data_IF_320183303431
#
_entry.id   IF_320183303431
#
_cell.length_a   1.000
_cell.length_b   1.000
_cell.length_c   1.000
_cell.angle_alpha   90.00
_cell.angle_beta   90.00
_cell.angle_gamma   90.00
#
_symmetry.space_group_name_H-M   'P 1'
#
loop_
_entity.id
_entity.type
_entity.pdbx_description
1 polymer ?
#
# COMPACT_ATOMS: atom_id res chain seq x y z
N UNK A 1 -28.54 -1.67 -28.63
CA UNK A 1 -28.23 -1.36 -27.20
C UNK A 1 -27.24 -1.35 -26.41
N UNK A 2 -25.83 -0.43 -26.05
CA UNK A 2 -24.60 -1.00 -26.28
C UNK A 2 -24.79 -0.16 -24.23
N UNK A 3 -24.41 -1.76 -23.94
CA UNK A 3 -24.47 -1.61 -22.02
C UNK A 3 -22.91 -0.26 -22.02
N UNK A 4 -22.88 0.41 -21.95
CA UNK A 4 -21.47 0.69 -21.50
C UNK A 4 -21.75 0.71 -20.10
N UNK A 5 -20.55 -0.39 -19.50
CA UNK A 5 -20.43 -1.01 -18.22
C UNK A 5 -19.74 -0.06 -17.75
N UNK A 6 -20.29 0.66 -16.40
CA UNK A 6 -19.72 1.72 -15.71
C UNK A 6 -19.01 0.99 -15.10
N UNK A 7 -17.51 0.88 -15.41
CA UNK A 7 -16.87 0.14 -14.24
C UNK A 7 -16.55 1.09 -12.89
N UNK A 8 -17.57 1.55 -11.53
CA UNK A 8 -18.03 2.10 -10.92
C UNK A 8 -16.30 2.00 -9.98
N UNK A 9 -15.60 3.43 -10.32
CA UNK A 9 -14.39 3.14 -9.35
C UNK A 9 -14.02 3.38 -8.15
N UNK A 10 -15.11 3.04 -7.35
CA UNK A 10 -16.01 3.13 -6.21
C UNK A 10 -15.46 1.21 -5.88
N UNK A 11 -15.36 0.45 -6.28
CA UNK A 11 -15.60 -0.96 -6.08
C UNK A 11 -13.76 -1.39 -6.20
N UNK A 12 -13.57 -0.92 -7.09
CA UNK A 12 -11.90 -1.68 -7.31
C UNK A 12 -11.15 -1.88 -5.93
N UNK A 13 -10.54 -3.41 -5.87
CA UNK A 13 -9.83 -3.42 -4.44
C UNK A 13 -8.66 -3.29 -4.84
N UNK A 14 -7.42 -2.05 -4.36
CA UNK A 14 -6.41 -2.02 -4.51
C UNK A 14 -5.58 -2.89 -3.26
N UNK A 15 -4.30 -2.78 -3.13
CA UNK A 15 -3.39 -3.51 -2.23
C UNK A 15 -2.16 -2.80 -2.38
N UNK A 16 -2.12 -2.82 -0.45
CA UNK A 16 -0.39 -2.68 -0.64
C UNK A 16 0.68 -3.20 0.65
N UNK A 17 1.43 -4.16 -0.24
CA UNK A 17 2.30 -5.40 0.66
C UNK A 17 3.68 -4.42 0.83
N UNK A 18 3.88 -4.68 2.16
CA UNK A 18 4.58 -3.98 3.18
C UNK A 18 5.46 -4.70 4.14
N UNK A 19 6.83 -4.48 4.01
CA UNK A 19 7.54 -4.76 4.98
C UNK A 19 8.16 -4.15 6.20
N UNK A 20 8.69 -4.81 7.59
CA UNK A 20 8.77 -3.86 8.62
C UNK A 20 9.59 -4.42 9.27
N UNK A 21 11.34 -4.01 9.21
CA UNK A 21 12.04 -4.93 10.34
C UNK A 21 11.54 -4.83 11.63
N UNK A 22 11.17 -5.71 12.58
CA UNK A 22 11.13 -6.14 13.82
C UNK A 22 12.48 -5.83 14.69
N UNK A 23 12.29 -5.95 16.11
CA UNK A 23 13.23 -5.37 17.19
C UNK A 23 14.24 -6.81 16.91
N UNK A 24 13.56 -7.66 16.45
CA UNK A 24 14.21 -9.27 16.83
C UNK A 24 14.85 -9.34 15.81
N UNK A 25 15.30 -8.04 14.65
CA UNK A 25 15.64 -8.85 13.28
C UNK A 25 15.40 -9.31 12.32
N UNK A 26 14.10 -9.61 12.17
CA UNK A 26 13.10 -10.42 11.25
C UNK A 26 12.19 -9.63 10.53
N UNK A 27 11.39 -9.39 9.43
CA UNK A 27 11.21 -8.74 8.91
C UNK A 27 9.24 -9.41 8.72
N UNK A 28 8.72 -8.45 9.27
CA UNK A 28 7.58 -8.76 9.41
C UNK A 28 6.52 -8.53 7.79
N UNK A 29 5.87 -8.89 7.18
CA UNK A 29 5.48 -8.94 5.89
C UNK A 29 3.43 -8.50 6.30
N UNK A 30 3.30 -7.41 5.95
CA UNK A 30 1.56 -7.15 6.32
C UNK A 30 0.95 -6.47 4.75
N UNK A 31 -0.31 -7.12 4.49
CA UNK A 31 -1.00 -7.04 3.78
C UNK A 31 -2.09 -5.74 3.69
N UNK A 32 -1.95 -4.66 3.15
CA UNK A 32 -3.12 -4.07 3.37
C UNK A 32 -4.33 -4.15 1.88
N UNK A 33 -5.46 -4.35 2.43
CA UNK A 33 -6.06 -4.47 1.13
C UNK A 33 -7.21 -2.66 1.12
N UNK A 34 -7.13 -2.07 -0.23
CA UNK A 34 -8.28 -0.92 -0.09
C UNK A 34 -9.37 -1.32 -0.97
N UNK A 35 -10.56 -0.20 -0.72
CA UNK A 35 -11.47 -0.20 -1.17
C UNK A 35 -12.24 1.63 -1.45
N UNK A 36 -11.98 2.21 -2.46
CA UNK A 36 -12.04 3.53 -2.81
C UNK A 36 -10.63 4.47 -2.23
N UNK A 37 -11.08 5.04 -1.51
CA UNK A 37 -10.25 6.10 -0.64
C UNK A 37 -9.86 5.80 1.54
N UNK A 38 -10.36 4.50 1.30
CA UNK A 38 -10.19 3.52 2.52
C UNK A 38 -9.67 2.40 2.54
N UNK A 39 -8.72 2.17 3.98
CA UNK A 39 -8.04 0.72 4.19
C UNK A 39 -9.22 -0.45 4.39
N UNK A 40 -9.71 -1.24 3.88
CA UNK A 40 -10.70 -2.24 4.11
C UNK A 40 -10.25 -3.13 5.10
N UNK A 41 -9.23 -3.77 4.99
CA UNK A 41 -8.22 -4.72 5.36
C UNK A 41 -7.31 -4.80 5.66
N UNK A 42 -6.45 -5.26 6.67
CA UNK A 42 -4.76 -5.22 7.16
C UNK A 42 -4.83 -6.53 7.68
N UNK A 43 -3.89 -7.19 6.96
CA UNK A 43 -3.03 -8.92 7.52
C UNK A 43 -2.08 -9.02 7.41
N UNK A 44 -1.46 -9.14 8.87
CA UNK A 44 0.00 -9.45 8.69
C UNK A 44 -0.03 -11.26 8.06
N UNK A 45 1.04 -11.30 7.22
CA UNK A 45 1.61 -12.54 6.59
C UNK A 45 2.22 -12.92 7.41
N UNK A 46 2.70 -13.00 8.05
CA UNK A 46 4.10 -13.67 8.88
C UNK A 46 5.31 -12.68 8.93
N UNK A 47 6.31 -13.18 9.64
CA UNK A 47 7.75 -12.51 10.19
C UNK A 47 9.22 -13.68 9.24
N UNK A 48 9.40 -12.98 8.49
CA UNK A 48 10.55 -13.76 7.65
C UNK A 48 12.14 -13.52 7.75
N UNK A 49 12.64 -14.08 7.65
CA UNK A 49 14.20 -13.54 7.94
C UNK A 49 14.74 -12.75 6.30
N UNK A 50 15.08 -11.71 6.87
CA UNK A 50 16.00 -10.70 6.11
C UNK A 50 16.07 -11.42 4.61
N UNK A 51 16.96 -12.07 4.32
CA UNK A 51 17.49 -12.91 3.13
C UNK A 51 16.04 -13.49 2.20
N UNK A 52 14.76 -13.93 2.79
CA UNK A 52 13.57 -14.30 2.54
C UNK A 52 12.61 -12.81 1.98
N UNK A 53 12.76 -11.89 2.42
CA UNK A 53 12.09 -11.17 2.07
C UNK A 53 11.72 -10.88 0.64
N UNK A 54 12.55 -10.84 -0.14
CA UNK A 54 12.60 -10.60 -1.55
C UNK A 54 11.67 -11.78 -2.40
N UNK A 55 11.68 -12.74 -1.73
CA UNK A 55 10.94 -13.98 -2.44
C UNK A 55 9.67 -13.97 -2.32
N UNK A 56 9.63 -13.77 -0.79
CA UNK A 56 8.22 -13.55 -0.20
C UNK A 56 7.23 -12.86 -0.59
N UNK A 57 7.87 -11.44 -0.76
CA UNK A 57 7.44 -9.97 -1.16
C UNK A 57 6.88 -10.39 -2.55
N UNK A 58 7.88 -11.25 -3.37
CA UNK A 58 7.41 -11.95 -4.92
C UNK A 58 5.95 -12.77 -5.10
N UNK A 59 6.34 -13.78 -4.29
CA UNK A 59 5.64 -14.79 -4.32
C UNK A 59 4.03 -13.84 -3.65
N UNK A 60 3.80 -13.35 -2.99
CA UNK A 60 2.84 -12.61 -2.65
C UNK A 60 1.93 -11.72 -3.74
N UNK A 61 2.88 -10.66 -4.57
CA UNK A 61 2.57 -9.98 -5.34
C UNK A 61 1.77 -10.86 -6.67
N UNK A 62 2.96 -11.91 -7.40
CA UNK A 62 2.18 -12.69 -7.86
C UNK A 62 0.94 -13.62 -7.57
N UNK A 63 0.21 -13.43 -6.01
CA UNK A 63 -0.43 -14.77 -5.85
C UNK A 63 -1.95 -13.47 -6.48
N UNK A 64 -1.48 -12.26 -5.73
CA UNK A 64 -2.12 -11.05 -5.64
C UNK A 64 -2.67 -10.58 -7.14
N UNK A 65 -1.90 -10.17 -7.67
CA UNK A 65 -1.80 -10.39 -9.67
C UNK A 65 -2.81 -11.06 -10.43
N UNK A 66 -2.25 -12.44 -9.89
CA UNK A 66 -3.51 -13.74 -10.55
C UNK A 66 -5.04 -13.35 -9.67
N UNK A 67 -5.19 -13.05 -8.91
CA UNK A 67 -6.85 -12.75 -8.22
C UNK A 67 -7.31 -11.29 -8.82
N UNK A 68 -5.93 -10.47 -10.08
CA UNK A 68 -6.49 -9.52 -10.44
C UNK A 68 -6.91 -8.38 -9.24
N UNK A 69 -6.31 -8.05 -8.06
CA UNK A 69 -6.52 -7.21 -7.10
C UNK A 69 -5.14 -6.28 -7.33
N UNK A 70 -5.74 -4.67 -8.02
CA UNK A 70 -4.90 -3.70 -8.38
C UNK A 70 -3.54 -3.25 -7.29
N UNK A 71 -2.22 -3.02 -7.97
CA UNK A 71 -1.56 -2.56 -6.57
C UNK A 71 -1.91 -1.31 -6.50
N UNK A 72 -2.03 -1.01 -5.20
CA UNK A 72 -1.74 0.49 -4.57
C UNK A 72 -0.60 0.89 -5.52
N UNK A 73 -0.22 1.61 -6.35
CA UNK A 73 0.64 1.78 -7.13
C UNK A 73 0.95 3.22 -6.08
N UNK A 74 2.04 3.22 -4.74
CA UNK A 74 2.67 3.82 -4.31
C UNK A 74 1.93 5.20 -4.57
N UNK A 75 0.99 6.18 -3.56
CA UNK A 75 0.75 7.37 -4.11
C UNK A 75 2.18 8.00 -4.60
N UNK A 76 1.80 9.10 -5.50
CA UNK A 76 3.13 10.07 -6.09
C UNK A 76 3.59 10.67 -5.03
N UNK A 77 4.10 10.25 -3.97
CA UNK A 77 4.88 11.29 -3.27
C UNK A 77 5.31 12.27 -3.36
N UNK A 78 5.10 12.95 -4.35
CA UNK A 78 6.52 14.00 -5.19
C UNK A 78 7.26 14.13 -3.89
N UNK A 79 8.59 13.76 -4.05
CA UNK A 79 9.39 14.00 -3.33
C UNK A 79 9.45 15.66 -3.42
N UNK A 80 8.83 15.93 -2.13
CA UNK A 80 8.72 17.00 -1.84
C UNK A 80 8.05 18.00 -1.80
N UNK A 81 6.94 18.21 -1.25
CA UNK A 81 5.88 19.42 -0.71
C UNK A 81 5.82 19.38 0.65
N UNK A 82 6.26 19.40 1.46
CA UNK A 82 6.91 20.10 2.79
C UNK A 82 5.85 21.52 2.63
N UNK A 83 4.81 21.70 3.70
CA UNK A 83 3.76 22.94 3.94
C UNK A 83 4.82 23.62 3.81
N UNK A 84 4.43 24.95 2.84
CA UNK A 84 5.69 26.00 3.61
C UNK A 84 5.43 26.31 4.87
N UNK A 85 6.90 26.50 5.94
CA UNK A 85 6.63 26.74 6.66
C UNK A 85 5.97 28.19 7.25
N UNK A 86 4.58 28.21 7.65
CA UNK A 86 4.00 29.26 8.23
C UNK A 86 4.92 30.18 9.05
N UNK A 87 5.90 31.26 8.83
CA UNK A 87 6.20 31.69 9.87
C UNK A 87 5.95 32.33 10.48
N UNK A 88 5.13 32.06 11.91
CA UNK A 88 4.47 32.76 12.47
C UNK A 88 5.45 33.62 13.13
N UNK A 89 5.06 34.72 12.59
CA UNK A 89 4.97 36.49 12.24
C UNK A 89 4.59 36.42 14.34
N UNK A 90 5.70 36.33 15.14
CA UNK A 90 5.41 36.81 16.41
C UNK A 90 5.12 38.37 16.19
N UNK A 91 3.75 39.39 16.62
CA UNK A 91 4.23 40.59 16.62
C UNK A 91 4.32 40.97 18.34
N UNK A 92 5.63 41.94 17.91
CA UNK A 92 5.76 42.04 18.97
C UNK A 92 4.70 43.96 19.84
#
# INVERSE_FOLDING_TARGET
>A
MSSKSVIDPGSAITYALTSRLSPEGRVAISLQLFKGRGMAHSRSLGIVERHEVADVMSKCRRHLDRLGVERLSAPDVAPGRLPPAQTLKLKR
#
